data_IF_977434343444
#
_entry.id   IF_977434343444
#
_cell.length_a   1.000
_cell.length_b   1.000
_cell.length_c   1.000
_cell.angle_alpha   90.00
_cell.angle_beta   90.00
_cell.angle_gamma   90.00
#
_symmetry.space_group_name_H-M   'P 1'
#
loop_
_entity.id
_entity.type
_entity.pdbx_description
1 polymer ?
#
# COMPACT_ATOMS: atom_id res chain seq x y z
N UNK A 1 8.41 -28.14 -57.45
CA UNK A 1 9.28 -28.72 -55.88
C UNK A 1 10.00 -27.30 -55.63
N UNK A 2 9.72 -27.27 -54.19
CA UNK A 2 10.00 -25.57 -53.34
C UNK A 2 8.93 -24.47 -53.82
N UNK A 3 7.71 -24.69 -53.14
CA UNK A 3 7.08 -23.57 -52.92
C UNK A 3 7.82 -22.71 -51.25
N UNK A 4 7.72 -21.53 -51.46
CA UNK A 4 8.35 -20.65 -50.28
C UNK A 4 6.69 -20.42 -49.61
N UNK A 5 7.36 -20.75 -48.04
CA UNK A 5 5.86 -20.12 -47.42
C UNK A 5 6.02 -18.98 -46.65
N UNK A 6 4.26 -18.07 -46.80
CA UNK A 6 4.22 -17.43 -46.38
C UNK A 6 3.53 -17.23 -45.22
N UNK A 7 4.37 -16.85 -43.92
CA UNK A 7 3.81 -16.42 -42.78
C UNK A 7 5.29 -15.71 -41.79
N UNK A 8 5.33 -14.29 -41.51
CA UNK A 8 5.45 -13.83 -40.49
C UNK A 8 4.33 -13.46 -39.46
N UNK A 9 4.91 -14.33 -38.45
CA UNK A 9 4.17 -13.65 -36.85
C UNK A 9 5.29 -13.37 -36.33
N UNK A 10 5.03 -11.87 -36.13
CA UNK A 10 6.08 -11.44 -34.58
C UNK A 10 5.34 -11.67 -33.79
N UNK A 11 6.00 -12.61 -32.81
CA UNK A 11 5.21 -12.75 -31.66
C UNK A 11 5.61 -11.96 -30.74
N UNK A 12 5.00 -11.03 -30.31
CA UNK A 12 4.53 -9.96 -29.06
C UNK A 12 3.75 -10.70 -27.80
N UNK A 13 4.36 -10.55 -26.88
CA UNK A 13 4.47 -10.50 -25.35
C UNK A 13 4.80 -11.77 -24.79
N UNK A 14 5.77 -11.75 -23.92
CA UNK A 14 6.86 -12.36 -22.98
C UNK A 14 6.69 -11.51 -21.99
N UNK A 15 6.57 -10.23 -21.03
CA UNK A 15 6.16 -10.33 -19.98
C UNK A 15 6.02 -11.60 -19.01
N UNK A 16 6.71 -11.75 -17.72
CA UNK A 16 6.68 -12.63 -16.67
C UNK A 16 4.97 -12.38 -15.44
N UNK A 17 4.09 -12.29 -16.05
CA UNK A 17 3.43 -12.53 -15.44
C UNK A 17 2.74 -14.56 -15.51
N UNK A 18 2.72 -15.16 -15.01
CA UNK A 18 1.51 -16.49 -15.04
C UNK A 18 0.75 -16.05 -15.27
N UNK A 19 -0.36 -15.83 -16.45
CA UNK A 19 -1.47 -16.48 -16.64
C UNK A 19 -2.04 -17.46 -15.40
N UNK A 20 -2.44 -17.09 -14.61
CA UNK A 20 -3.14 -17.94 -14.02
C UNK A 20 -4.24 -18.40 -14.68
N UNK A 21 -4.27 -19.63 -15.24
CA UNK A 21 -5.25 -20.38 -15.88
C UNK A 21 -5.98 -20.73 -14.75
N UNK A 22 -6.95 -19.82 -14.46
CA UNK A 22 -8.17 -19.99 -13.95
C UNK A 22 -8.78 -20.48 -14.43
N UNK A 23 -8.54 -22.30 -14.97
CA UNK A 23 -9.61 -23.06 -14.89
C UNK A 23 -10.81 -23.41 -13.49
N UNK A 24 -11.35 -22.04 -13.72
CA UNK A 24 -12.12 -22.01 -13.13
C UNK A 24 -13.26 -22.77 -13.79
N UNK A 25 -13.94 -24.35 -13.58
CA UNK A 25 -14.58 -25.00 -13.63
C UNK A 25 -16.24 -24.16 -12.85
N UNK A 26 -17.00 -23.60 -13.98
CA UNK A 26 -17.69 -22.48 -13.55
C UNK A 26 -19.09 -23.61 -13.16
N UNK A 27 -18.95 -24.83 -13.54
CA UNK A 27 -20.19 -25.58 -13.42
C UNK A 27 -19.46 -26.92 -12.30
N UNK A 28 -18.70 -26.73 -11.25
CA UNK A 28 -17.98 -27.31 -10.39
C UNK A 28 -18.95 -27.01 -9.31
N UNK A 29 -19.64 -27.78 -8.55
CA UNK A 29 -21.20 -27.66 -7.89
C UNK A 29 -20.15 -26.70 -6.52
N UNK A 30 -21.26 -25.94 -6.23
CA UNK A 30 -20.31 -24.08 -5.12
C UNK A 30 -20.48 -25.38 -3.74
N UNK A 31 -19.87 -26.29 -3.20
CA UNK A 31 -19.89 -27.24 -2.43
C UNK A 31 -18.24 -27.72 -1.87
N UNK A 32 -17.42 -27.43 -3.00
CA UNK A 32 -16.15 -28.51 -3.24
C UNK A 32 -14.96 -27.39 -2.70
N UNK A 33 -15.42 -26.43 -2.25
CA UNK A 33 -14.16 -25.58 -1.38
C UNK A 33 -14.14 -26.09 0.01
N UNK A 34 -13.26 -26.19 0.23
CA UNK A 34 -13.25 -26.76 1.97
C UNK A 34 -13.49 -25.70 2.93
N UNK A 35 -14.92 -25.62 3.14
CA UNK A 35 -14.92 -24.18 4.13
C UNK A 35 -13.42 -24.17 5.06
N UNK A 36 -13.13 -23.09 4.53
CA UNK A 36 -12.15 -22.32 5.74
C UNK A 36 -12.58 -22.46 7.25
N UNK A 37 -12.04 -23.09 7.99
CA UNK A 37 -11.91 -23.37 9.50
C UNK A 37 -12.86 -22.04 9.45
N UNK A 38 -14.35 -22.19 9.97
CA UNK A 38 -14.58 -21.19 10.97
C UNK A 38 -14.04 -20.23 11.72
N UNK A 39 -13.80 -18.80 11.05
CA UNK A 39 -12.45 -17.88 11.82
C UNK A 39 -13.56 -18.06 13.49
N UNK A 40 -12.20 -18.91 14.09
CA UNK A 40 -13.08 -19.68 15.93
C UNK A 40 -13.61 -18.24 16.31
N UNK A 41 -14.36 -18.70 17.57
CA UNK A 41 -15.27 -17.99 18.64
C UNK A 41 -13.72 -16.88 19.24
N UNK A 42 -12.82 -17.76 19.52
CA UNK A 42 -11.59 -17.53 20.15
C UNK A 42 -10.60 -16.45 19.11
N UNK A 43 -10.84 -16.73 17.93
CA UNK A 43 -10.04 -15.84 17.26
C UNK A 43 -10.82 -14.77 16.93
N UNK A 44 -11.45 -14.99 16.58
CA UNK A 44 -12.51 -13.50 16.22
C UNK A 44 -12.32 -12.94 17.65
N UNK A 45 -12.18 -13.12 19.12
CA UNK A 45 -12.14 -12.39 19.98
C UNK A 45 -10.85 -11.70 20.53
N UNK A 46 -9.82 -12.84 20.08
CA UNK A 46 -8.92 -12.12 19.97
C UNK A 46 -8.78 -10.92 18.88
N UNK A 47 -8.99 -10.86 17.34
CA UNK A 47 -8.68 -10.05 16.67
C UNK A 47 -10.02 -8.77 17.11
N UNK A 48 -10.54 -9.00 18.07
CA UNK A 48 -11.24 -7.60 18.77
C UNK A 48 -10.70 -7.28 19.87
N UNK A 49 -10.10 -7.88 20.82
CA UNK A 49 -8.93 -7.68 22.07
C UNK A 49 -7.97 -6.60 21.86
N UNK A 50 -7.27 -7.43 19.94
CA UNK A 50 -6.31 -6.67 19.48
C UNK A 50 -7.03 -5.24 19.12
N UNK A 51 -7.94 -4.65 18.34
CA UNK A 51 -7.97 -4.09 17.70
C UNK A 51 -8.40 -3.16 18.87
N UNK A 52 -9.06 -3.61 20.19
CA UNK A 52 -9.60 -2.65 21.01
C UNK A 52 -8.04 -2.09 21.66
N UNK A 53 -7.22 -3.16 22.11
CA UNK A 53 -5.86 -2.51 22.90
C UNK A 53 -5.11 -1.33 21.59
N UNK A 54 -5.41 -1.73 20.25
CA UNK A 54 -4.52 -0.80 19.26
C UNK A 54 -5.04 0.38 19.16
N UNK A 55 -6.70 0.68 19.46
CA UNK A 55 -6.97 1.59 19.89
C UNK A 55 -6.90 2.84 20.89
N UNK A 56 -6.69 2.14 21.84
CA UNK A 56 -6.08 2.67 23.05
C UNK A 56 -4.62 2.91 23.56
N UNK A 57 -4.19 1.98 22.39
CA UNK A 57 -2.31 2.60 22.63
C UNK A 57 -1.60 3.25 21.88
N UNK A 58 -2.28 3.31 20.65
CA UNK A 58 -1.61 4.12 19.28
C UNK A 58 -2.18 5.31 18.75
N UNK A 59 -1.22 6.51 18.80
CA UNK A 59 -1.97 7.82 18.42
C UNK A 59 -2.93 7.82 17.37
N UNK A 60 -4.38 8.30 17.12
CA UNK A 60 -4.67 8.64 16.20
C UNK A 60 -4.90 9.79 15.46
N UNK A 61 -5.16 9.84 14.01
CA UNK A 61 -4.65 10.81 12.93
C UNK A 61 -6.01 11.73 13.36
N UNK A 62 -5.57 12.85 13.60
CA UNK A 62 -6.23 13.82 13.40
C UNK A 62 -6.98 14.92 12.44
N UNK A 63 -5.81 15.38 11.80
CA UNK A 63 -5.75 15.73 10.70
C UNK A 63 -4.76 14.93 9.49
N UNK A 64 -4.71 15.15 8.54
CA UNK A 64 -4.07 14.71 7.19
C UNK A 64 -4.08 16.04 5.83
N UNK A 65 -2.94 16.09 5.56
CA UNK A 65 -2.81 17.29 4.25
C UNK A 65 -1.87 16.92 3.12
N UNK A 66 -2.35 16.89 1.99
CA UNK A 66 -0.76 16.75 1.04
C UNK A 66 -0.74 18.33 0.65
N UNK A 67 0.73 18.51 0.91
CA UNK A 67 1.47 19.36 0.46
C UNK A 67 2.76 19.33 -0.73
N UNK A 68 2.16 20.20 -1.83
CA UNK A 68 2.59 19.84 -2.74
C UNK A 68 3.74 20.99 -3.54
N UNK A 69 4.51 21.26 -2.17
CA UNK A 69 5.50 22.16 -2.65
C UNK A 69 6.48 21.15 -2.25
N UNK A 70 6.63 20.44 -0.83
CA UNK A 70 7.05 19.52 -0.63
C UNK A 70 6.83 18.19 -1.00
N UNK A 71 6.16 17.79 -2.04
CA UNK A 71 5.69 16.48 -2.86
C UNK A 71 5.30 15.26 -1.24
N UNK A 72 4.72 16.05 -0.32
CA UNK A 72 4.32 14.93 1.00
C UNK A 72 3.33 15.09 1.52
N UNK A 73 2.67 13.74 1.79
CA UNK A 73 1.22 13.65 3.16
C UNK A 73 2.05 13.74 4.43
N UNK A 74 1.78 14.89 4.71
CA UNK A 74 1.10 15.20 6.32
C UNK A 74 0.28 14.90 7.31
N UNK A 75 0.66 13.92 7.93
CA UNK A 75 -0.25 14.08 8.68
C UNK A 75 -0.16 13.66 10.67
N UNK A 76 -1.01 14.69 11.12
CA UNK A 76 -1.05 15.48 12.38
C UNK A 76 -1.56 14.31 13.53
N UNK A 77 -0.66 13.67 14.47
CA UNK A 77 -2.08 13.12 15.12
C UNK A 77 -2.07 13.51 16.75
N UNK A 78 -3.30 12.54 17.39
CA UNK A 78 -3.71 13.44 18.26
C UNK A 78 -2.94 13.45 19.53
N UNK A 79 -1.65 12.93 19.33
CA UNK A 79 -0.26 13.37 20.70
C UNK A 79 -0.02 14.82 20.44
N UNK A 80 0.41 15.34 18.99
CA UNK A 80 0.52 16.46 18.66
C UNK A 80 2.07 15.72 17.43
N UNK A 81 2.21 15.08 17.67
CA UNK A 81 3.24 14.52 16.44
C UNK A 81 2.58 14.50 14.73
N UNK A 82 3.65 15.33 14.28
CA UNK A 82 4.00 14.68 12.90
C UNK A 82 4.71 14.16 12.18
N UNK A 83 3.89 13.26 11.31
CA UNK A 83 4.30 12.46 10.53
C UNK A 83 4.29 12.87 8.73
N UNK A 84 5.32 12.71 8.61
CA UNK A 84 5.47 13.65 6.75
C UNK A 84 6.11 12.50 6.16
N UNK A 85 5.54 11.80 5.29
CA UNK A 85 5.93 11.24 3.86
C UNK A 85 5.96 11.33 2.37
N UNK A 86 6.63 10.77 1.45
CA UNK A 86 6.37 10.49 0.10
C UNK A 86 5.74 10.21 -0.04
N UNK A 87 4.50 10.41 -1.10
CA UNK A 87 3.27 9.27 -1.02
C UNK A 87 3.75 7.87 -2.12
N UNK A 88 4.96 8.59 -2.78
CA UNK A 88 5.80 7.60 -3.63
C UNK A 88 6.86 6.26 -3.33
N UNK A 89 6.44 6.67 -1.69
CA UNK A 89 7.25 5.19 -0.73
C UNK A 89 6.49 4.24 -0.42
N UNK A 90 4.90 4.72 -0.42
CA UNK A 90 3.83 3.67 0.07
C UNK A 90 3.02 3.47 -1.14
N UNK A 91 2.99 2.05 -0.77
CA UNK A 91 1.92 0.96 -1.76
C UNK A 91 0.71 1.73 -2.08
N UNK A 92 0.34 1.55 -3.24
CA UNK A 92 -0.93 2.35 -3.45
C UNK A 92 -1.13 3.75 -3.44
N UNK A 93 -0.30 4.77 -3.84
CA UNK A 93 0.14 5.95 -3.67
C UNK A 93 1.10 6.55 -4.83
N UNK A 94 1.68 5.45 -5.38
CA UNK A 94 2.94 5.67 -5.92
C UNK A 94 2.54 6.48 -7.55
N UNK A 95 1.52 5.82 -8.13
CA UNK A 95 0.96 6.65 -9.67
C UNK A 95 0.27 8.38 -9.03
N UNK A 96 -0.08 8.25 -7.71
CA UNK A 96 -1.30 9.31 -7.43
C UNK A 96 -0.52 11.09 -7.68
N UNK A 97 -1.65 11.38 -8.37
CA UNK A 97 -1.92 12.41 -8.61
C UNK A 97 -2.00 13.87 -7.87
N UNK A 98 -1.54 14.78 -7.49
CA UNK A 98 -1.88 15.99 -6.26
C UNK A 98 -3.48 15.83 -6.46
N UNK A 99 -4.33 16.23 -6.75
CA UNK A 99 -5.85 15.61 -6.93
C UNK A 99 -6.16 14.44 -6.28
N UNK A 100 -5.33 13.42 -6.48
CA UNK A 100 -6.20 12.32 -5.90
C UNK A 100 -5.48 11.99 -4.28
N UNK A 101 -4.60 12.61 -3.62
CA UNK A 101 -4.10 13.08 -2.94
C UNK A 101 -4.89 13.97 -1.68
N UNK A 102 -5.06 14.99 -2.75
CA UNK A 102 -6.03 15.79 -1.51
C UNK A 102 -7.32 16.04 -1.00
N UNK A 103 -8.13 14.56 -1.20
CA UNK A 103 -9.26 14.07 -0.80
C UNK A 103 -9.16 12.84 0.40
N UNK A 104 -7.75 12.63 0.72
CA UNK A 104 -7.32 11.80 2.13
C UNK A 104 -8.51 11.88 3.07
N UNK A 105 -9.21 10.97 3.53
CA UNK A 105 -9.87 10.85 4.59
C UNK A 105 -9.48 10.59 5.72
N UNK A 106 -8.99 10.23 7.25
CA UNK A 106 -8.96 9.66 8.51
C UNK A 106 -9.97 8.38 8.08
N UNK A 107 -9.93 7.00 8.85
CA UNK A 107 -10.82 6.20 8.78
C UNK A 107 -11.38 6.87 10.54
N UNK A 108 -12.87 5.95 10.87
CA UNK A 108 -13.05 6.30 12.16
C UNK A 108 -12.70 5.70 13.09
N UNK A 109 -11.06 4.93 12.91
CA UNK A 109 -10.53 4.10 14.30
C UNK A 109 -9.12 5.16 14.15
N UNK A 110 -9.13 6.36 13.30
CA UNK A 110 -7.90 6.97 13.38
C UNK A 110 -6.64 6.54 12.68
N UNK A 111 -6.58 5.26 12.70
CA UNK A 111 -5.33 4.72 12.28
C UNK A 111 -5.23 4.68 10.96
N UNK A 112 -5.98 4.66 10.43
CA UNK A 112 -6.22 4.31 8.64
C UNK A 112 -6.16 5.84 8.09
N UNK A 113 -5.89 6.07 6.99
CA UNK A 113 -6.22 6.86 5.57
C UNK A 113 -6.51 6.44 4.59
N UNK A 114 -7.51 6.50 4.21
CA UNK A 114 -8.23 6.29 2.98
C UNK A 114 -8.24 7.10 1.74
N UNK A 115 -7.56 7.07 0.41
CA UNK A 115 -7.97 7.77 -0.36
C UNK A 115 -8.70 7.03 -1.22
N UNK A 116 -9.93 7.89 -1.38
CA UNK A 116 -11.02 7.61 -2.25
C UNK A 116 -10.61 7.10 -4.14
N UNK A 117 -9.74 7.82 -4.13
CA UNK A 117 -9.57 8.33 -5.99
C UNK A 117 -8.62 7.49 -6.11
N UNK A 118 -7.72 6.58 -5.36
CA UNK A 118 -7.02 5.75 -5.49
C UNK A 118 -7.62 4.35 -5.04
N UNK A 119 -8.56 4.16 -4.40
CA UNK A 119 -9.12 3.20 -3.96
C UNK A 119 -8.01 2.43 -2.81
N UNK A 120 -7.07 2.92 -2.02
CA UNK A 120 -6.05 3.05 -1.80
C UNK A 120 -6.10 3.03 0.40
N UNK A 121 -5.59 1.94 0.59
CA UNK A 121 -5.92 2.34 2.34
C UNK A 121 -4.30 2.00 2.63
N UNK A 122 -4.01 3.10 3.71
CA UNK A 122 -2.55 3.11 4.60
C UNK A 122 -2.75 3.38 5.72
N UNK A 123 -2.27 1.99 6.18
CA UNK A 123 -1.76 1.97 7.93
C UNK A 123 -0.77 2.60 8.58
N UNK A 124 -1.25 3.58 9.27
CA UNK A 124 -0.50 4.77 9.98
C UNK A 124 0.47 3.91 10.88
N UNK A 125 0.20 3.46 11.99
CA UNK A 125 0.82 2.71 12.80
C UNK A 125 2.18 1.83 12.02
N UNK A 126 1.65 1.21 10.54
CA UNK A 126 2.49 0.32 10.23
C UNK A 126 3.52 1.58 9.46
N UNK A 127 3.03 2.40 9.13
CA UNK A 127 4.30 3.69 8.31
C UNK A 127 5.27 4.39 9.99
N UNK A 128 5.04 4.24 11.04
CA UNK A 128 5.46 4.70 12.09
C UNK A 128 6.60 3.50 12.58
N UNK A 129 5.94 2.29 12.28
CA UNK A 129 7.55 0.91 12.15
C UNK A 129 8.03 0.83 10.67
N UNK A 130 8.14 1.99 9.42
CA UNK A 130 8.92 1.79 8.59
C UNK A 130 8.56 0.63 7.67
N UNK A 131 6.91 0.33 8.11
CA UNK A 131 6.21 -0.37 6.67
C UNK A 131 5.54 0.64 5.85
N UNK A 132 6.08 0.37 4.53
CA UNK A 132 5.38 1.33 3.54
C UNK A 132 4.42 0.31 2.85
N UNK A 133 4.16 -1.03 2.75
CA UNK A 133 3.63 -1.72 2.33
C UNK A 133 4.23 -3.16 2.58
N UNK A 134 3.49 -3.82 1.17
CA UNK A 134 3.87 -5.45 1.11
C UNK A 134 5.31 -5.50 0.98
N UNK A 135 5.59 -7.07 1.81
CA UNK A 135 7.31 -7.07 1.02
C UNK A 135 7.60 -7.34 -0.10
N UNK A 136 7.05 -7.83 -0.99
CA UNK A 136 7.28 -7.28 -2.19
C UNK A 136 7.53 -5.94 -2.51
N UNK A 137 6.77 -5.24 -2.44
CA UNK A 137 6.94 -3.84 -2.81
C UNK A 137 7.83 -3.31 -2.06
N UNK A 138 8.40 -3.36 -1.03
CA UNK A 138 9.58 -3.10 -0.42
C UNK A 138 10.57 -3.74 -1.13
N UNK A 139 10.94 -4.64 -1.37
CA UNK A 139 11.74 -5.22 -1.75
C UNK A 139 11.92 -4.72 -2.83
N UNK A 140 11.27 -4.10 -4.35
CA UNK A 140 10.69 -3.50 -5.32
C UNK A 140 11.31 -2.21 -5.34
N UNK A 141 10.98 -1.71 -4.39
CA UNK A 141 11.42 -0.51 -3.73
C UNK A 141 13.03 0.15 -3.41
N UNK A 142 13.16 -1.38 -2.77
CA UNK A 142 15.08 -0.96 -2.15
C UNK A 142 15.74 -1.38 -3.65
N UNK A 143 15.31 -1.65 -4.94
CA UNK A 143 16.31 -1.88 -5.82
C UNK A 143 16.28 -0.55 -6.46
N UNK A 144 14.76 -0.42 -6.78
CA UNK A 144 14.12 1.02 -7.57
C UNK A 144 15.03 2.78 -6.77
N UNK A 145 15.44 2.54 -5.50
CA UNK A 145 15.12 3.61 -4.60
C UNK A 145 16.16 3.59 -3.82
N UNK A 146 18.08 4.28 -3.80
CA UNK A 146 18.54 4.06 -2.69
C UNK A 146 17.71 4.72 -1.77
N UNK A 147 17.60 4.36 -0.58
CA UNK A 147 16.50 4.93 0.67
C UNK A 147 17.18 6.01 1.46
N UNK A 148 17.73 7.25 0.72
CA UNK A 148 18.52 8.10 1.65
C UNK A 148 18.16 9.15 0.40
N UNK A 149 16.98 9.36 0.30
CA UNK A 149 16.36 10.79 -0.28
C UNK A 149 16.16 11.99 0.96
N UNK A 150 17.38 12.38 1.63
CA UNK A 150 17.56 13.69 2.15
C UNK A 150 17.27 15.00 1.37
N UNK A 151 16.27 15.53 1.38
CA UNK A 151 16.19 16.98 0.75
C UNK A 151 16.86 17.72 0.26
N UNK A 152 17.83 18.14 -1.10
CA UNK A 152 18.93 18.82 -1.32
C UNK A 152 19.04 20.06 -0.52
N UNK A 153 17.67 20.81 -0.21
CA UNK A 153 17.11 21.57 0.57
C UNK A 153 16.20 21.76 1.90
N UNK A 154 17.20 20.45 2.69
CA UNK A 154 16.27 20.24 3.65
C UNK A 154 17.13 21.42 5.17
N UNK A 155 16.88 22.23 5.72
CA UNK A 155 16.93 23.46 6.60
C UNK A 155 17.36 22.60 7.45
N UNK A 156 17.63 21.54 7.93
CA UNK A 156 18.23 21.29 9.13
C UNK A 156 19.37 20.30 8.75
N UNK A 157 20.29 20.59 8.74
CA UNK A 157 21.48 20.07 9.23
C UNK A 157 21.78 19.27 10.27
N UNK A 158 21.85 17.83 9.63
CA UNK A 158 21.88 16.55 11.00
C UNK A 158 22.89 16.72 11.46
N UNK A 159 23.18 17.58 12.36
CA UNK A 159 24.67 18.02 13.12
C UNK A 159 24.88 16.06 13.78
N UNK A 160 25.80 15.80 12.99
CA UNK A 160 25.84 14.57 13.12
C UNK A 160 27.65 14.69 14.25
N UNK A 161 27.32 13.80 15.27
CA UNK A 161 28.02 14.04 16.41
C UNK A 161 29.47 13.80 15.49
#
# INVERSE_FOLDING_TARGET
MAGIDPERDVDVSAGPFPHLDLDLDLDAPPDARPAADPIGAQAYEAADMQGALQRSLLPAAVAVRYDGETDRVTVILDTGVELAFAPRLVQGLGSAEIDDLSEAEISPSGHGLHFPRLNADVYLPGLLEGVMGTRRWMAAMARATPLRVVPRDAPWEIKRP
#
